data_IF_466824376963
#
_entry.id   IF_466824376963
#
_cell.length_a   1.000
_cell.length_b   1.000
_cell.length_c   1.000
_cell.angle_alpha   90.00
_cell.angle_beta   90.00
_cell.angle_gamma   90.00
#
_symmetry.space_group_name_H-M   'P 1'
#
loop_
_entity.id
_entity.type
_entity.pdbx_description
1 polymer ?
#
# COMPACT_ATOMS: atom_id res chain seq x y z
N UNK A 1 11.90 -10.74 -51.97
CA UNK A 1 12.72 -11.49 -50.60
C UNK A 1 12.74 -10.62 -49.37
N UNK A 2 11.87 -10.94 -48.55
CA UNK A 2 11.91 -10.35 -47.03
C UNK A 2 13.19 -10.99 -46.33
N UNK A 3 14.07 -10.08 -46.06
CA UNK A 3 15.28 -9.77 -45.49
C UNK A 3 15.12 -10.95 -44.18
N UNK A 4 15.84 -11.35 -43.36
CA UNK A 4 15.75 -12.10 -42.18
C UNK A 4 15.80 -10.55 -41.26
N UNK A 5 15.05 -10.49 -40.17
CA UNK A 5 14.66 -9.47 -39.35
C UNK A 5 16.09 -9.43 -37.89
N UNK A 6 16.68 -8.67 -37.37
CA UNK A 6 17.33 -8.70 -36.77
C UNK A 6 16.78 -8.87 -35.30
N UNK A 7 17.00 -10.04 -34.62
CA UNK A 7 16.77 -10.18 -33.13
C UNK A 7 17.61 -8.47 -32.61
N UNK A 8 16.76 -8.03 -31.61
CA UNK A 8 17.59 -7.21 -31.04
C UNK A 8 17.12 -6.98 -29.40
N UNK A 9 17.82 -7.10 -28.36
CA UNK A 9 17.42 -6.44 -27.15
C UNK A 9 16.61 -5.63 -26.50
N UNK A 10 15.22 -6.15 -25.90
CA UNK A 10 14.81 -4.47 -26.00
C UNK A 10 15.54 -3.91 -24.78
N UNK A 11 15.14 -2.75 -24.97
CA UNK A 11 15.17 -1.68 -23.45
C UNK A 11 14.99 -2.27 -22.38
N UNK A 12 15.96 -2.13 -21.08
CA UNK A 12 15.88 -2.52 -19.84
C UNK A 12 14.41 -1.84 -19.40
N UNK A 13 13.83 -2.55 -18.22
CA UNK A 13 12.21 -2.05 -18.04
C UNK A 13 13.01 -0.90 -16.61
N UNK A 14 12.14 -0.06 -16.41
CA UNK A 14 12.63 0.64 -14.69
C UNK A 14 11.36 0.33 -14.41
N UNK A 15 10.99 0.79 -13.23
CA UNK A 15 10.07 0.77 -12.11
C UNK A 15 9.61 2.41 -12.23
N UNK A 16 8.48 2.43 -12.31
CA UNK A 16 8.24 3.90 -11.76
C UNK A 16 8.34 4.15 -9.89
N UNK A 17 9.05 5.56 -9.86
CA UNK A 17 9.72 5.97 -9.11
C UNK A 17 8.68 6.13 -7.57
N UNK A 18 8.66 6.05 -6.46
CA UNK A 18 8.41 6.66 -5.40
C UNK A 18 6.60 5.74 -5.35
N UNK A 19 7.00 4.41 -5.82
CA UNK A 19 6.27 3.29 -5.79
C UNK A 19 5.93 2.88 -4.27
N UNK A 20 4.78 1.76 -4.30
CA UNK A 20 4.20 1.26 -2.43
C UNK A 20 5.09 1.17 -2.12
N UNK A 21 5.88 -0.46 -2.74
CA UNK A 21 7.23 -1.05 -2.64
C UNK A 21 8.21 -0.24 -1.93
N UNK A 22 8.62 0.39 -2.67
CA UNK A 22 9.68 1.54 -2.34
C UNK A 22 9.79 2.85 -1.21
N UNK A 23 8.75 3.01 -0.45
CA UNK A 23 8.27 4.00 -0.10
C UNK A 23 7.65 3.17 1.78
N UNK A 24 7.46 1.95 1.91
CA UNK A 24 7.27 1.52 3.15
C UNK A 24 8.05 1.06 3.78
N UNK A 25 7.78 0.33 5.02
CA UNK A 25 9.20 -0.09 5.82
C UNK A 25 9.46 -1.66 5.52
N UNK A 26 10.89 -2.54 5.41
CA UNK A 26 11.45 -3.61 5.20
C UNK A 26 11.41 -4.47 6.36
N UNK A 27 10.91 -4.79 7.35
CA UNK A 27 11.64 -5.23 8.38
C UNK A 27 12.33 -6.74 8.29
N UNK A 28 13.37 -7.31 8.93
CA UNK A 28 13.74 -7.87 8.49
C UNK A 28 12.76 -9.25 9.24
N UNK A 29 12.49 -10.53 8.79
CA UNK A 29 11.73 -11.10 8.54
C UNK A 29 12.88 -12.41 9.92
N UNK A 30 11.85 -12.93 10.95
CA UNK A 30 12.38 -13.64 11.82
C UNK A 30 11.75 -15.43 11.48
N UNK A 31 11.56 -15.56 10.06
CA UNK A 31 11.56 -16.77 9.57
C UNK A 31 10.91 -16.79 8.30
N UNK A 32 10.23 -17.86 7.73
CA UNK A 32 9.07 -17.87 6.45
C UNK A 32 7.22 -18.11 7.19
N UNK A 33 7.24 -17.87 8.17
CA UNK A 33 5.46 -17.64 9.19
C UNK A 33 5.13 -16.57 8.32
N UNK A 34 5.91 -15.46 8.40
CA UNK A 34 4.85 -14.77 7.20
C UNK A 34 4.25 -14.53 5.81
N UNK A 35 4.47 -15.71 5.78
CA UNK A 35 4.13 -16.12 4.56
C UNK A 35 2.69 -16.83 4.44
N UNK A 36 2.20 -16.96 5.75
CA UNK A 36 0.97 -17.17 6.42
C UNK A 36 0.26 -16.48 6.64
N UNK A 37 0.96 -15.22 6.88
CA UNK A 37 -0.22 -13.94 7.26
C UNK A 37 1.41 -13.42 8.74
N UNK A 38 0.39 -11.55 8.98
CA UNK A 38 1.30 -11.39 9.82
C UNK A 38 0.61 -10.55 11.04
N UNK A 39 0.66 -10.56 12.52
CA UNK A 39 -0.25 -9.71 13.31
C UNK A 39 0.53 -9.07 13.97
N UNK A 40 0.16 -7.68 14.78
CA UNK A 40 0.78 -6.76 15.21
C UNK A 40 -0.11 -5.93 16.29
N UNK A 41 0.39 -5.47 16.86
CA UNK A 41 -0.16 -4.84 18.20
C UNK A 41 -0.47 -3.09 17.89
N UNK A 42 -1.44 -2.57 17.25
CA UNK A 42 -1.74 -1.56 17.20
C UNK A 42 -1.17 0.09 18.58
N UNK A 43 -0.72 0.51 18.74
CA UNK A 43 -0.98 1.49 19.91
C UNK A 43 -1.06 3.00 19.56
N UNK A 44 -2.73 3.05 18.86
CA UNK A 44 -2.73 4.57 18.48
C UNK A 44 -3.17 5.84 19.60
N UNK A 45 -2.63 6.95 19.41
CA UNK A 45 -3.12 7.62 19.86
C UNK A 45 -4.64 7.78 20.38
N UNK A 46 -5.40 8.03 21.61
CA UNK A 46 -7.01 8.35 21.64
C UNK A 46 -6.85 9.22 22.84
N UNK A 47 -7.77 10.65 22.25
CA UNK A 47 -8.47 11.51 23.27
C UNK A 47 -7.58 12.47 23.56
N UNK A 48 -7.36 13.16 24.73
CA UNK A 48 -6.71 14.51 25.27
C UNK A 48 -5.68 13.42 26.46
N UNK A 49 -4.60 14.13 26.30
CA UNK A 49 -3.62 13.88 27.14
C UNK A 49 -2.67 14.98 28.06
N UNK A 50 -3.49 15.90 27.79
CA UNK A 50 -2.74 16.83 28.33
C UNK A 50 -3.14 17.08 30.22
N UNK A 51 -2.52 17.44 30.75
CA UNK A 51 -2.54 17.90 32.14
C UNK A 51 -2.21 18.85 32.48
N UNK A 52 -2.79 19.33 33.71
CA UNK A 52 -2.15 20.58 34.16
C UNK A 52 -1.76 20.08 35.44
N UNK A 53 -0.28 20.75 35.31
CA UNK A 53 1.39 20.43 36.44
C UNK A 53 0.89 20.95 38.01
N UNK A 54 -0.16 22.40 37.55
CA UNK A 54 -0.49 23.00 38.81
C UNK A 54 -1.92 22.72 39.38
N UNK A 55 -2.02 22.78 40.50
CA UNK A 55 -3.38 22.89 41.05
C UNK A 55 -3.96 24.25 40.54
N UNK A 56 -5.56 23.66 39.40
CA UNK A 56 -5.91 24.65 38.94
C UNK A 56 -7.17 25.37 40.14
N UNK A 57 -6.89 26.74 39.83
CA UNK A 57 -7.61 27.58 40.99
C UNK A 57 -9.29 28.15 40.02
N UNK A 58 -9.78 27.42 40.64
CA UNK A 58 -11.58 27.75 40.04
C UNK A 58 -11.54 29.02 39.95
N UNK A 59 -12.69 30.01 39.45
CA UNK A 59 -12.55 31.56 39.01
C UNK A 59 -13.33 31.88 40.82
N UNK A 60 -13.77 30.97 41.63
CA UNK A 60 -14.18 31.02 42.93
C UNK A 60 -13.12 31.32 43.99
N UNK A 61 -11.88 31.09 43.32
CA UNK A 61 -10.40 31.20 44.06
C UNK A 61 -10.31 29.85 44.99
N UNK A 62 -10.78 28.35 44.82
CA UNK A 62 -11.08 27.14 45.49
C UNK A 62 -10.30 26.22 44.60
N UNK A 63 -9.22 25.50 45.41
CA UNK A 63 -8.79 24.58 44.75
C UNK A 63 -9.57 23.47 43.97
N UNK A 64 -9.10 23.34 42.16
CA UNK A 64 -9.84 22.31 41.88
C UNK A 64 -9.58 21.27 42.35
N UNK A 65 -10.33 20.32 42.59
CA UNK A 65 -9.52 18.63 42.52
C UNK A 65 -8.43 18.16 41.42
N UNK A 66 -7.63 17.92 41.62
CA UNK A 66 -6.49 16.74 41.20
C UNK A 66 -7.44 16.50 39.83
N UNK A 67 -7.13 16.25 38.33
CA UNK A 67 -7.63 15.16 37.40
C UNK A 67 -7.02 14.12 37.46
N UNK A 68 -7.88 12.85 37.44
CA UNK A 68 -7.13 12.02 37.24
C UNK A 68 -6.73 11.93 35.83
N UNK A 69 -5.04 10.92 35.89
CA UNK A 69 -4.27 10.92 34.81
C UNK A 69 -5.26 9.37 34.15
N UNK A 70 -5.74 9.73 33.35
CA UNK A 70 -6.39 8.37 32.07
C UNK A 70 -5.80 8.24 31.32
N UNK A 71 -5.97 6.13 31.38
CA UNK A 71 -4.80 5.51 30.36
C UNK A 71 -5.62 6.61 28.66
N UNK A 72 -4.29 6.54 27.86
CA UNK A 72 -5.77 7.20 26.14
C UNK A 72 -4.92 6.25 25.11
N UNK A 73 -4.26 5.31 25.16
CA UNK A 73 -3.50 4.21 24.30
C UNK A 73 -4.72 3.07 24.23
N UNK A 74 -5.10 3.05 22.95
CA UNK A 74 -5.80 1.77 22.87
C UNK A 74 -5.22 0.72 21.92
N UNK A 75 -4.89 -0.26 22.55
CA UNK A 75 -4.80 -1.31 21.99
C UNK A 75 -5.09 -2.19 20.77
N UNK A 76 -5.36 -2.30 19.67
CA UNK A 76 -6.06 -3.61 18.53
C UNK A 76 -5.07 -4.22 18.21
N UNK A 77 -5.06 -4.97 18.13
CA UNK A 77 -4.84 -6.51 17.56
C UNK A 77 -5.21 -5.88 15.61
N UNK A 78 -4.07 -5.99 14.75
CA UNK A 78 -4.40 -5.93 12.90
C UNK A 78 -3.53 -6.89 12.74
N UNK A 79 -4.19 -7.77 11.84
CA UNK A 79 -3.67 -8.39 10.67
C UNK A 79 -3.49 -7.99 9.30
N UNK A 80 -2.45 -8.69 8.52
CA UNK A 80 -2.36 -8.64 7.23
C UNK A 80 -2.39 -10.05 6.76
N UNK A 81 -2.85 -10.12 5.49
CA UNK A 81 -2.91 -11.68 4.57
C UNK A 81 -2.24 -11.28 3.40
N UNK A 82 -1.49 -12.57 2.74
CA UNK A 82 -0.32 -12.82 1.98
C UNK A 82 -1.14 -12.95 1.03
N UNK A 83 -0.50 -12.30 -0.35
CA UNK A 83 -1.40 -12.47 -1.87
C UNK A 83 0.80 -13.13 -2.36
N UNK A 84 -0.18 -13.65 -3.83
CA UNK A 84 1.27 -13.77 -5.23
C UNK A 84 0.58 -12.82 -5.86
N UNK A 85 1.87 -12.69 -6.77
CA UNK A 85 2.03 -11.73 -7.64
C UNK A 85 2.79 -12.49 -8.80
N UNK A 86 2.36 -12.89 -10.09
CA UNK A 86 3.07 -13.97 -10.86
C UNK A 86 2.81 -13.00 -12.24
N UNK A 87 4.00 -13.69 -13.08
CA UNK A 87 3.80 -13.60 -14.85
C UNK A 87 4.02 -14.91 -14.67
N UNK A 88 3.07 -15.20 -16.22
CA UNK A 88 3.36 -16.33 -16.81
C UNK A 88 3.70 -16.37 -18.59
N UNK A 89 4.79 -17.07 -18.61
CA UNK A 89 5.02 -17.12 -20.59
C UNK A 89 4.91 -18.01 -20.86
N UNK A 90 4.61 -18.02 -22.03
CA UNK A 90 4.26 -19.76 -23.12
C UNK A 90 5.43 -19.50 -24.24
N UNK A 91 6.29 -20.32 -24.72
CA UNK A 91 7.07 -20.23 -25.65
C UNK A 91 7.51 -21.82 -25.77
N UNK A 92 7.99 -22.09 -27.31
CA UNK A 92 8.96 -23.18 -27.78
C UNK A 92 10.42 -22.82 -27.06
N UNK A 93 10.21 -24.07 -26.86
CA UNK A 93 12.13 -24.42 -25.53
C UNK A 93 13.07 -24.15 -26.94
N UNK A 94 12.81 -24.25 -28.15
CA UNK A 94 13.83 -23.68 -29.16
C UNK A 94 13.67 -22.11 -29.46
N UNK A 95 15.11 -21.61 -29.33
CA UNK A 95 15.24 -20.12 -29.06
C UNK A 95 15.32 -19.36 -27.77
N UNK A 96 15.04 -20.25 -27.08
CA UNK A 96 14.95 -19.36 -25.33
C UNK A 96 16.30 -19.72 -24.99
N UNK A 97 17.21 -18.79 -24.95
CA UNK A 97 18.47 -18.99 -24.06
C UNK A 97 17.94 -19.44 -22.50
N UNK A 98 17.57 -18.15 -22.27
CA UNK A 98 17.30 -18.59 -20.83
C UNK A 98 15.75 -17.93 -19.94
N UNK A 99 15.03 -19.35 -20.19
CA UNK A 99 13.84 -19.31 -19.47
C UNK A 99 13.49 -18.51 -18.33
N UNK A 100 14.70 -18.63 -17.64
CA UNK A 100 14.20 -18.72 -15.80
C UNK A 100 14.48 -16.99 -15.78
N UNK A 101 15.45 -16.24 -16.71
CA UNK A 101 15.47 -14.55 -16.74
C UNK A 101 14.34 -14.22 -17.25
N UNK A 102 13.97 -14.80 -18.49
CA UNK A 102 12.94 -14.45 -19.06
C UNK A 102 11.86 -14.17 -18.04
N UNK A 103 11.41 -15.60 -17.52
CA UNK A 103 10.34 -15.30 -16.29
C UNK A 103 10.15 -14.42 -15.61
N UNK A 104 11.80 -13.92 -14.72
CA UNK A 104 12.18 -12.96 -14.04
C UNK A 104 11.57 -11.45 -14.02
N UNK A 105 12.03 -11.16 -15.69
CA UNK A 105 12.01 -10.07 -16.54
C UNK A 105 10.43 -9.59 -16.77
N UNK A 106 9.88 -10.92 -16.72
CA UNK A 106 8.13 -10.55 -16.85
C UNK A 106 7.78 -10.61 -15.79
N UNK A 107 8.05 -11.15 -15.07
CA UNK A 107 7.48 -10.62 -13.85
C UNK A 107 8.19 -9.16 -13.01
N UNK A 108 9.23 -8.90 -12.93
CA UNK A 108 9.14 -7.30 -12.64
C UNK A 108 8.50 -6.22 -13.36
N UNK A 109 8.19 -6.59 -14.77
CA UNK A 109 7.40 -5.39 -15.35
C UNK A 109 5.94 -5.22 -15.23
N UNK A 110 5.53 -6.38 -14.40
CA UNK A 110 4.07 -6.45 -13.85
C UNK A 110 3.89 -6.35 -12.36
N UNK A 111 5.11 -6.41 -11.80
CA UNK A 111 5.37 -6.93 -10.31
C UNK A 111 4.61 -5.61 -9.45
N UNK A 112 5.27 -4.52 -9.48
CA UNK A 112 4.75 -3.24 -9.20
C UNK A 112 3.19 -2.91 -9.03
N UNK A 113 2.91 -2.78 -10.19
CA UNK A 113 1.38 -2.55 -10.84
C UNK A 113 0.34 -3.52 -10.07
N UNK A 114 0.56 -4.84 -10.14
CA UNK A 114 0.04 -5.70 -9.88
C UNK A 114 -0.30 -5.58 -8.05
N UNK A 115 0.80 -5.67 -7.46
CA UNK A 115 1.05 -5.26 -5.81
C UNK A 115 0.57 -3.98 -5.11
N UNK A 116 0.20 -3.11 -6.28
CA UNK A 116 -0.44 -1.55 -5.76
C UNK A 116 -1.90 -1.51 -6.05
N UNK A 117 -2.49 -1.92 -7.33
CA UNK A 117 -3.61 -2.57 -7.89
C UNK A 117 -4.23 -3.32 -6.22
N UNK A 118 -3.68 -4.46 -5.89
CA UNK A 118 -4.38 -5.38 -5.16
C UNK A 118 -4.05 -4.67 -3.79
N UNK A 119 -3.10 -3.77 -2.99
CA UNK A 119 -3.00 -3.12 -1.97
C UNK A 119 -4.22 -2.06 -2.13
N UNK A 120 -4.69 -1.58 -3.00
CA UNK A 120 -5.48 -0.57 -3.35
C UNK A 120 -6.89 -1.03 -3.50
N UNK A 121 -7.20 -2.24 -4.03
CA UNK A 121 -8.49 -2.99 -3.98
C UNK A 121 -9.21 -3.80 -3.45
N UNK A 122 -7.97 -5.07 -2.63
CA UNK A 122 -8.35 -5.98 -2.05
C UNK A 122 -8.13 -7.25 -2.82
N UNK A 123 -8.02 -7.07 -3.77
CA UNK A 123 -8.49 -8.10 -5.10
C UNK A 123 -7.02 -8.62 -5.57
N UNK A 124 -6.94 -10.02 -5.47
CA UNK A 124 -5.85 -10.83 -5.87
C UNK A 124 -6.41 -11.23 -6.78
N UNK A 125 -5.92 -12.32 -7.93
CA UNK A 125 -6.91 -13.25 -8.73
C UNK A 125 -7.93 -13.09 -9.13
N UNK A 126 -8.47 -12.13 -8.47
CA UNK A 126 -10.23 -11.78 -9.35
C UNK A 126 -11.03 -12.18 -7.79
N UNK A 127 -10.65 -12.27 -6.43
CA UNK A 127 -11.02 -12.75 -5.37
C UNK A 127 -10.72 -11.54 -4.52
N UNK A 128 -11.36 -11.32 -3.17
CA UNK A 128 -11.48 -10.01 -2.67
C UNK A 128 -10.61 -10.71 -1.11
N UNK A 129 -9.05 -11.00 -1.16
CA UNK A 129 -8.62 -11.78 -0.67
C UNK A 129 -7.16 -10.75 -0.09
N UNK A 130 -6.95 -9.68 0.15
CA UNK A 130 -6.03 -9.00 0.00
C UNK A 130 -6.39 -8.21 1.23
N UNK A 131 -5.93 -8.08 1.97
CA UNK A 131 -6.12 -7.61 3.87
C UNK A 131 -5.19 -7.10 4.17
N UNK A 132 -4.77 -6.06 4.76
CA UNK A 132 -5.67 -5.12 4.85
C UNK A 132 -5.32 -4.01 3.49
N UNK A 133 -6.27 -3.45 2.71
CA UNK A 133 -6.11 -2.78 1.54
C UNK A 133 -6.99 -1.05 1.87
N UNK A 134 -6.58 -0.29 0.69
CA UNK A 134 -6.94 0.97 0.76
C UNK A 134 -8.68 1.49 0.43
N UNK A 135 -9.20 0.81 -0.31
CA UNK A 135 -10.86 1.15 -0.83
C UNK A 135 -11.71 0.06 0.20
N UNK A 136 -11.24 0.10 1.22
CA UNK A 136 -12.12 -0.76 2.61
C UNK A 136 -13.36 0.20 2.61
N UNK A 137 -14.42 -0.29 2.65
CA UNK A 137 -15.93 -0.41 3.15
C UNK A 137 -16.25 -1.32 4.56
N UNK A 138 -15.87 -1.57 4.94
CA UNK A 138 -16.46 -2.70 5.57
C UNK A 138 -15.47 -2.70 6.37
N UNK A 139 -15.24 -3.07 8.10
CA UNK A 139 -14.41 -3.63 8.57
C UNK A 139 -14.09 -5.55 8.67
N UNK A 140 -13.31 -6.02 8.66
CA UNK A 140 -13.42 -7.57 8.41
C UNK A 140 -12.20 -8.41 9.68
N UNK A 141 -13.14 -8.79 10.36
CA UNK A 141 -11.86 -9.59 11.24
C UNK A 141 -12.00 -10.98 10.98
N UNK A 142 -10.75 -11.75 11.64
CA UNK A 142 -10.58 -12.88 11.20
C UNK A 142 -11.26 -14.16 12.55
N UNK A 143 -12.04 -13.47 13.40
CA UNK A 143 -12.88 -14.24 13.93
C UNK A 143 -12.29 -14.59 15.32
N UNK A 144 -11.22 -14.28 15.45
CA UNK A 144 -10.26 -14.21 16.74
C UNK A 144 -9.68 -12.49 17.45
N UNK A 145 -10.42 -11.66 17.29
CA UNK A 145 -10.39 -10.36 17.65
C UNK A 145 -9.21 -9.55 16.60
N UNK A 146 -8.98 -10.25 15.76
CA UNK A 146 -7.94 -9.58 14.95
C UNK A 146 -8.29 -9.05 13.82
N UNK A 147 -8.61 -7.48 13.46
CA UNK A 147 -8.89 -6.70 12.38
C UNK A 147 -7.71 -6.95 11.10
N UNK A 148 -8.54 -7.71 9.77
CA UNK A 148 -7.60 -7.55 9.04
C UNK A 148 -7.75 -6.82 7.75
N UNK A 149 -8.81 -5.90 8.10
CA UNK A 149 -8.96 -5.08 7.05
C UNK A 149 -9.87 -3.83 8.12
N UNK A 150 -9.50 -2.36 8.28
CA UNK A 150 -9.85 -1.35 8.80
C UNK A 150 -11.07 -0.82 7.77
N UNK A 151 -12.13 -0.08 8.10
CA UNK A 151 -13.01 0.57 7.26
C UNK A 151 -11.92 2.05 6.60
N UNK A 152 -12.27 2.60 5.88
CA UNK A 152 -11.89 3.83 5.27
C UNK A 152 -12.93 4.77 5.36
N UNK A 153 -12.08 5.69 5.95
CA UNK A 153 -13.11 7.11 6.60
C UNK A 153 -12.95 7.95 6.20
N UNK A 154 -14.31 8.44 5.36
CA UNK A 154 -14.34 9.44 4.51
C UNK A 154 -13.80 10.89 5.19
N UNK A 155 -13.18 11.47 4.68
CA UNK A 155 -12.65 13.29 5.42
C UNK A 155 -13.24 13.93 4.90
N UNK A 156 -12.99 13.93 3.45
CA UNK A 156 -13.89 15.17 2.62
C UNK A 156 -14.63 14.10 0.98
N UNK A 157 -15.19 14.87 0.30
CA UNK A 157 -15.60 14.21 -0.54
C UNK A 157 -16.05 15.56 -1.93
N UNK A 158 -15.32 15.21 -2.73
CA UNK A 158 -15.65 16.27 -3.71
C UNK A 158 -15.02 17.60 -3.71
N UNK A 159 -13.98 17.36 -3.17
CA UNK A 159 -12.97 18.63 -3.03
C UNK A 159 -12.37 19.07 -3.89
N UNK A 160 -11.57 20.19 -4.05
CA UNK A 160 -10.71 20.34 -5.06
C UNK A 160 -9.35 19.64 -4.39
N UNK A 161 -7.95 19.57 -5.07
CA UNK A 161 -7.28 18.64 -4.55
C UNK A 161 -6.35 19.45 -2.83
N UNK A 162 -6.23 20.27 -2.95
CA UNK A 162 -5.95 21.35 -1.87
C UNK A 162 -6.48 21.07 -0.39
N UNK A 163 -8.20 20.78 -0.64
CA UNK A 163 -8.87 20.89 0.40
C UNK A 163 -8.74 19.31 0.74
N UNK A 164 -8.64 17.87 0.05
CA UNK A 164 -8.58 16.98 -0.15
C UNK A 164 -7.66 16.40 0.98
N UNK A 165 -6.26 17.50 -0.02
CA UNK A 165 -4.98 16.76 0.84
C UNK A 165 -5.29 17.33 2.47
N UNK A 166 -5.61 18.86 2.30
CA UNK A 166 -5.38 19.37 4.01
C UNK A 166 -6.24 18.22 4.92
N UNK A 167 -7.34 18.11 4.49
CA UNK A 167 -8.38 17.39 5.26
C UNK A 167 -7.83 15.70 5.15
N UNK A 168 -7.08 15.37 4.89
CA UNK A 168 -6.17 14.04 4.70
C UNK A 168 -4.95 14.12 5.85
N UNK A 169 -4.15 15.11 6.10
CA UNK A 169 -3.58 15.88 6.66
C UNK A 169 -3.68 16.05 7.72
N UNK A 170 -4.65 16.97 8.17
CA UNK A 170 -5.15 17.20 9.33
C UNK A 170 -6.21 15.89 9.79
N UNK A 171 -7.12 15.19 9.54
CA UNK A 171 -7.67 13.90 9.97
C UNK A 171 -6.28 13.10 10.15
N UNK A 172 -4.89 12.81 9.68
CA UNK A 172 -3.76 11.94 9.96
C UNK A 172 -3.12 12.40 11.19
N UNK A 173 -2.83 13.90 11.56
CA UNK A 173 -2.55 14.38 12.52
C UNK A 173 -3.03 14.08 13.44
N UNK A 174 -4.84 14.09 13.44
CA UNK A 174 -5.10 13.88 14.63
C UNK A 174 -5.57 12.26 15.37
N UNK A 175 -5.35 11.23 13.88
CA UNK A 175 -5.38 9.50 14.29
C UNK A 175 -4.14 9.44 14.83
N UNK A 176 -2.75 10.08 14.14
CA UNK A 176 -1.75 8.78 14.12
C UNK A 176 -0.86 9.77 15.04
N UNK A 177 -0.93 10.99 15.16
CA UNK A 177 -0.07 12.06 15.42
C UNK A 177 1.49 11.86 15.05
N UNK A 178 1.72 11.54 13.64
CA UNK A 178 3.16 11.14 13.37
C UNK A 178 3.22 11.32 11.70
N UNK A 179 4.04 11.16 11.22
CA UNK A 179 4.28 11.45 9.79
C UNK A 179 3.73 9.67 9.05
N UNK A 180 2.76 10.11 8.28
CA UNK A 180 2.47 9.12 7.35
C UNK A 180 2.56 8.91 5.98
N UNK A 181 1.88 7.97 5.15
CA UNK A 181 1.84 8.07 4.01
C UNK A 181 0.66 8.52 3.20
N UNK A 182 1.21 9.39 2.45
CA UNK A 182 -0.30 9.53 1.01
C UNK A 182 -0.32 8.93 -0.09
N UNK A 183 -1.56 8.17 -0.32
CA UNK A 183 -2.02 6.79 -1.06
C UNK A 183 -2.27 7.93 -2.62
N UNK A 184 -1.17 8.14 -3.53
CA UNK A 184 -1.88 8.80 -4.83
C UNK A 184 -1.78 8.23 -6.55
N UNK A 185 -2.45 8.18 -7.13
CA UNK A 185 -2.86 7.87 -8.28
C UNK A 185 -1.96 8.69 -9.15
N UNK A 186 -0.97 8.32 -9.98
CA UNK A 186 -0.37 9.19 -10.66
C UNK A 186 -1.30 10.34 -11.54
N UNK A 187 -2.70 10.11 -12.19
CA UNK A 187 -3.48 10.48 -12.17
C UNK A 187 -3.69 12.07 -11.18
N UNK A 188 -3.63 11.79 -9.96
CA UNK A 188 -4.15 12.73 -9.01
C UNK A 188 -2.78 13.74 -8.56
N UNK A 189 -1.55 13.21 -8.98
CA UNK A 189 -0.44 13.51 -7.98
C UNK A 189 -0.02 14.77 -9.51
N UNK A 190 -0.41 14.65 -10.87
CA UNK A 190 -0.50 15.57 -11.48
C UNK A 190 -1.17 16.97 -11.23
N UNK A 191 -2.10 16.46 -10.56
CA UNK A 191 -2.94 18.22 -9.89
C UNK A 191 -2.00 18.78 -8.66
N UNK A 192 -1.90 17.74 -8.04
CA UNK A 192 -0.92 17.79 -6.78
C UNK A 192 0.24 18.66 -6.99
N UNK A 193 0.89 18.43 -8.06
CA UNK A 193 2.26 18.75 -8.31
C UNK A 193 2.04 20.22 -9.40
N UNK A 194 1.39 20.54 -10.03
CA UNK A 194 0.97 21.21 -10.48
C UNK A 194 0.39 22.57 -9.82
N UNK A 195 -0.53 22.26 -8.54
CA UNK A 195 -0.92 23.48 -7.44
C UNK A 195 0.38 23.67 -6.35
N UNK A 196 1.80 22.93 -6.60
CA UNK A 196 2.84 22.78 -5.73
C UNK A 196 2.76 22.54 -4.09
N UNK A 197 1.18 21.10 -4.42
CA UNK A 197 1.20 20.65 -2.89
C UNK A 197 2.02 19.38 -2.79
N UNK A 198 3.04 18.66 -3.63
CA UNK A 198 3.66 18.26 -3.28
C UNK A 198 5.42 18.37 -4.07
N UNK A 199 6.47 18.20 -2.74
CA UNK A 199 7.71 18.53 -3.49
C UNK A 199 8.95 17.60 -3.45
N UNK A 200 9.56 17.32 -4.18
CA UNK A 200 10.82 16.16 -3.91
C UNK A 200 11.78 16.65 -3.09
N UNK A 201 11.96 16.13 -1.94
CA UNK A 201 13.31 16.39 -1.46
C UNK A 201 14.10 15.00 -1.07
N UNK A 202 15.19 14.93 -1.23
CA UNK A 202 16.17 13.75 -0.96
C UNK A 202 15.99 12.68 -1.84
N UNK A 203 14.67 12.91 -2.81
CA UNK A 203 14.23 11.56 -3.78
C UNK A 203 13.12 10.70 -3.30
N UNK A 204 12.25 11.75 -2.25
CA UNK A 204 11.06 11.17 -2.22
C UNK A 204 10.07 12.83 -2.17
N UNK A 205 9.05 12.06 -3.08
CA UNK A 205 7.79 12.94 -2.56
C UNK A 205 7.13 13.32 -1.37
N UNK A 206 7.54 14.49 -0.88
CA UNK A 206 6.58 15.13 0.73
C UNK A 206 5.65 16.07 0.14
N UNK A 207 4.12 16.33 1.24
CA UNK A 207 3.31 16.93 1.42
C UNK A 207 3.74 18.27 2.48
N UNK A 208 3.46 19.70 2.02
CA UNK A 208 3.51 20.21 2.65
C UNK A 208 3.91 20.21 4.41
N UNK A 209 3.06 19.21 5.24
CA UNK A 209 3.49 18.77 6.07
C UNK A 209 4.35 17.66 6.57
N UNK A 210 4.77 17.23 5.60
CA UNK A 210 6.19 15.99 5.35
C UNK A 210 5.75 14.62 5.64
N UNK A 211 4.29 14.59 5.20
CA UNK A 211 4.18 12.83 4.73
C UNK A 211 4.46 12.89 3.60
N UNK A 212 4.86 11.56 3.38
CA UNK A 212 5.79 11.04 2.26
C UNK A 212 4.08 10.44 1.23
N UNK A 213 4.31 10.87 -0.23
CA UNK A 213 3.77 10.83 -1.10
C UNK A 213 4.05 9.21 -1.83
N UNK A 214 2.86 8.62 -1.66
CA UNK A 214 3.44 7.31 -2.50
C UNK A 214 2.38 7.05 -3.72
N UNK A 215 3.38 7.01 -4.83
CA UNK A 215 2.75 7.03 -6.22
C UNK A 215 2.50 5.77 -7.02
N UNK A 216 1.25 5.26 -7.19
CA UNK A 216 1.40 4.04 -7.65
C UNK A 216 0.46 3.87 -8.89
N UNK A 217 1.79 3.13 -9.95
CA UNK A 217 1.14 2.64 -11.38
C UNK A 217 -0.06 1.82 -11.34
N UNK A 218 -0.26 1.21 -9.91
CA UNK A 218 -1.41 0.55 -9.90
C UNK A 218 -2.87 0.62 -8.77
N UNK A 219 -2.69 2.21 -8.82
CA UNK A 219 -3.79 2.88 -7.73
C UNK A 219 -5.01 3.06 -8.85
N UNK A 220 -5.80 2.52 -8.35
CA UNK A 220 -7.14 2.95 -9.38
C UNK A 220 -7.71 4.26 -9.49
N UNK A 221 -7.53 4.64 -8.12
CA UNK A 221 -8.25 6.01 -7.83
C UNK A 221 -9.64 6.01 -7.84
N UNK A 222 -10.03 4.58 -7.04
CA UNK A 222 -11.88 4.55 -6.61
C UNK A 222 -11.57 5.01 -5.39
N UNK A 223 -12.86 4.94 -4.88
CA UNK A 223 -13.51 5.12 -3.75
C UNK A 223 -13.55 3.99 -2.65
N UNK A 224 -13.75 4.07 -1.07
CA UNK A 224 -14.06 3.28 -0.21
C UNK A 224 -14.98 2.47 -1.10
N UNK A 225 -15.90 0.64 -1.06
CA UNK A 225 -16.40 0.47 -1.82
C UNK A 225 -16.15 -0.04 -3.22
N UNK A 226 -15.43 0.54 -3.33
CA UNK A 226 -14.80 0.06 -4.98
C UNK A 226 -15.16 1.44 -5.79
N UNK A 227 -16.37 2.39 -4.93
CA UNK A 227 -17.20 3.83 -5.68
C UNK A 227 -16.17 4.34 -7.15
N UNK A 228 -16.57 4.11 -7.78
CA UNK A 228 -15.78 5.17 -8.98
C UNK A 228 -15.58 6.32 -8.97
N UNK A 229 -14.66 7.43 -9.05
CA UNK A 229 -14.32 8.60 -8.74
C UNK A 229 -15.60 9.30 -9.83
N UNK A 230 -16.17 10.53 -9.39
CA UNK A 230 -16.50 11.39 -10.25
C UNK A 230 -15.81 11.42 -11.72
N UNK A 231 -15.95 12.32 -12.78
CA UNK A 231 -15.58 12.33 -14.23
C UNK A 231 -14.37 13.56 -13.85
N UNK A 232 -12.96 13.11 -14.11
CA UNK A 232 -11.91 14.03 -13.94
C UNK A 232 -11.37 14.29 -12.17
N UNK A 233 -11.99 13.73 -11.16
CA UNK A 233 -11.80 12.75 -10.25
C UNK A 233 -10.84 11.90 -9.75
N UNK A 234 -10.12 11.54 -8.68
CA UNK A 234 -9.71 10.56 -8.28
C UNK A 234 -9.76 10.45 -6.42
N UNK A 235 -10.13 9.54 -5.86
CA UNK A 235 -9.62 9.41 -4.89
C UNK A 235 -8.14 9.17 -4.47
N UNK A 236 -7.81 9.88 -3.43
CA UNK A 236 -6.83 9.56 -2.50
C UNK A 236 -6.67 9.21 -1.23
N UNK A 237 -5.80 8.35 -0.99
CA UNK A 237 -5.92 7.70 0.88
C UNK A 237 -4.77 8.20 1.99
N UNK A 238 -5.11 8.42 2.93
CA UNK A 238 -3.94 8.37 4.12
C UNK A 238 -3.89 7.09 4.77
N UNK A 239 -2.70 7.01 5.14
CA UNK A 239 -2.40 5.45 6.30
C UNK A 239 -1.33 6.28 7.10
N UNK A 240 -1.20 5.75 8.28
CA UNK A 240 -0.24 5.82 9.17
C UNK A 240 0.91 4.70 8.52
N UNK A 241 1.96 4.69 9.05
CA UNK A 241 3.59 3.84 8.46
C UNK A 241 2.73 2.66 8.37
N UNK A 242 3.21 1.99 6.55
CA UNK A 242 3.09 0.93 6.09
C UNK A 242 4.51 0.38 6.28
N UNK A 243 4.49 -1.07 6.10
CA UNK A 243 5.47 -2.39 6.03
C UNK A 243 5.29 -3.65 5.45
N UNK A 244 6.10 -4.31 5.00
CA UNK A 244 6.22 -5.35 4.14
C UNK A 244 7.01 -6.00 4.11
N UNK A 245 6.56 -7.45 4.23
CA UNK A 245 7.58 -9.02 3.42
C UNK A 245 7.31 -8.79 2.51
N UNK A 246 8.59 -9.57 1.49
CA UNK A 246 8.66 -9.94 0.11
C UNK A 246 9.42 -11.63 0.06
N UNK A 247 8.85 -12.54 -0.61
CA UNK A 247 9.95 -13.23 -0.86
C UNK A 247 11.12 -12.85 -1.78
N UNK A 248 11.87 -14.03 -2.10
CA UNK A 248 12.68 -14.05 -3.65
C UNK A 248 11.49 -14.73 -4.78
N UNK A 249 11.59 -13.78 -5.54
CA UNK A 249 11.09 -14.63 -7.70
C UNK A 249 11.44 -16.41 -7.15
N UNK A 250 10.10 -17.02 -7.19
CA UNK A 250 10.25 -18.24 -7.85
C UNK A 250 10.26 -18.05 -9.20
N UNK A 251 11.11 -19.21 -9.96
CA UNK A 251 10.94 -19.42 -10.79
C UNK A 251 10.67 -20.79 -11.70
N UNK A 252 9.73 -21.19 -11.89
CA UNK A 252 9.54 -23.16 -11.97
C UNK A 252 10.17 -23.46 -12.66
N UNK A 253 10.95 -24.82 -12.44
CA UNK A 253 12.04 -25.23 -13.04
C UNK A 253 11.61 -25.67 -14.80
N UNK A 254 12.45 -25.70 -15.11
CA UNK A 254 12.27 -25.49 -16.68
C UNK A 254 11.59 -27.14 -17.47
N UNK A 255 12.04 -28.27 -16.88
CA UNK A 255 11.50 -29.77 -16.64
C UNK A 255 10.39 -29.99 -16.30
N UNK A 256 9.44 -29.16 -15.21
CA UNK A 256 7.93 -29.64 -14.85
C UNK A 256 7.28 -28.25 -15.23
N UNK A 257 7.92 -27.67 -16.58
CA UNK A 257 7.02 -26.72 -17.21
C UNK A 257 7.15 -27.07 -19.01
N UNK A 258 7.81 -28.30 -18.72
CA UNK A 258 7.77 -28.73 -20.65
C UNK A 258 6.37 -29.18 -20.86
N UNK A 259 5.45 -29.19 -21.40
CA UNK A 259 4.23 -29.54 -21.89
C UNK A 259 4.91 -30.08 -23.53
N UNK A 260 5.32 -32.11 -23.26
CA UNK A 260 5.55 -32.85 -24.19
C UNK A 260 4.97 -32.90 -25.32
N UNK A 261 3.85 -32.50 -25.33
CA UNK A 261 2.90 -33.24 -26.45
C UNK A 261 2.56 -31.95 -27.55
N UNK A 262 2.44 -30.27 -26.86
CA UNK A 262 2.63 -29.37 -27.74
C UNK A 262 4.13 -29.13 -27.85
N UNK A 263 5.18 -29.50 -27.33
CA UNK A 263 6.62 -28.80 -27.10
C UNK A 263 6.52 -26.82 -26.72
N UNK A 264 6.05 -26.71 -25.89
CA UNK A 264 6.06 -25.50 -25.67
C UNK A 264 6.30 -25.81 -23.69
N UNK A 265 6.65 -24.65 -23.38
CA UNK A 265 7.42 -23.86 -22.25
C UNK A 265 6.26 -23.24 -21.32
N UNK A 266 5.42 -23.64 -19.98
CA UNK A 266 4.57 -22.94 -19.65
C UNK A 266 5.26 -22.28 -18.60
N UNK A 267 6.23 -20.89 -18.32
CA UNK A 267 6.93 -20.79 -16.92
C UNK A 267 6.10 -19.84 -16.64
N UNK A 268 6.15 -20.15 -15.35
CA UNK A 268 5.81 -19.36 -14.11
C UNK A 268 7.20 -18.64 -13.31
N UNK A 269 6.86 -17.23 -13.47
CA UNK A 269 7.31 -16.46 -11.66
C UNK A 269 6.61 -15.91 -11.03
N UNK A 270 6.71 -16.38 -9.73
CA UNK A 270 5.84 -15.43 -9.29
C UNK A 270 6.88 -15.02 -7.66
N UNK A 271 5.83 -14.29 -6.59
CA UNK A 271 6.36 -13.66 -5.61
C UNK A 271 5.28 -13.82 -4.39
N UNK A 272 5.84 -13.62 -3.21
CA UNK A 272 4.77 -13.48 -2.27
C UNK A 272 4.86 -12.04 -1.38
N UNK A 273 3.85 -11.53 -0.96
CA UNK A 273 3.84 -10.30 -0.34
C UNK A 273 2.87 -10.14 0.74
N UNK A 274 3.00 -9.17 2.01
CA UNK A 274 2.22 -9.28 2.99
C UNK A 274 2.76 -8.03 3.01
N UNK A 275 1.59 -6.93 3.30
CA UNK A 275 1.61 -5.93 3.51
C UNK A 275 0.83 -5.17 4.61
N UNK A 276 0.87 -4.25 5.73
CA UNK A 276 0.46 -3.68 6.43
C UNK A 276 0.42 -2.23 6.93
N UNK A 277 -0.23 -1.81 7.41
CA UNK A 277 -0.25 0.18 7.86
C UNK A 277 -0.66 -0.43 9.29
N UNK A 278 -0.44 1.04 10.05
CA UNK A 278 -0.98 1.30 11.30
C UNK A 278 -1.41 1.99 11.60
N UNK A 279 -2.27 2.56 12.51
CA UNK A 279 -3.68 3.44 12.90
C UNK A 279 -5.00 3.96 11.67
N UNK A 280 -4.61 4.45 10.65
CA UNK A 280 -5.36 4.95 10.27
C UNK A 280 -5.51 4.55 8.73
N UNK A 281 -6.85 4.97 8.48
CA UNK A 281 -7.41 4.04 6.98
C UNK A 281 -8.04 5.54 6.82
N UNK A 282 -7.99 6.49 6.00
CA UNK A 282 -8.45 7.79 5.64
C UNK A 282 -8.32 8.41 3.94
N UNK A 283 -9.85 8.60 3.18
CA UNK A 283 -10.21 8.69 2.10
C UNK A 283 -10.66 10.39 2.04
N UNK A 284 -10.09 10.76 0.75
CA UNK A 284 -10.57 12.14 0.38
C UNK A 284 -11.03 11.99 -1.28
#
# INVERSE_FOLDING_TARGET
MAGARQIVDPPAFTALPHGLWDSIQHPAPTGTHWQQGITWIERCPTGDTTYDACLSVTGTGAPAPPAEKTGNVEQTTRGATPFTVYAQFECSPIGVGDAATVGADALARVEQRQVETAFWTGVAGGQPVVFPHLAADTEVADGQDIILQPTATPTVTGADAAHALGALEQALATCYAGQGLIHVPPKALATLAGSSLVREVDGQLLTPAGNRVVVGGGYTGSGPDGASAAAGTSWIYATGPAFGYRSDVYVSPVRESLDRSTNTLHMLAERTYVIGYSCCLLAA
#
